data_IF_283362084362
#
_entry.id   IF_283362084362
#
_cell.length_a   1.000
_cell.length_b   1.000
_cell.length_c   1.000
_cell.angle_alpha   90.00
_cell.angle_beta   90.00
_cell.angle_gamma   90.00
#
_symmetry.space_group_name_H-M   'P 1'
#
loop_
_entity.id
_entity.type
_entity.pdbx_description
1 polymer ?
#
# COMPACT_ATOMS: atom_id res chain seq x y z
N UNK A 1 35.79 -24.52 18.00
CA UNK A 1 35.98 -22.83 17.81
C UNK A 1 36.15 -21.93 18.64
N UNK A 2 37.37 -21.48 18.44
CA UNK A 2 38.03 -20.30 19.94
C UNK A 2 37.28 -18.80 19.33
N UNK A 3 36.31 -18.66 20.26
CA UNK A 3 35.39 -16.75 19.77
C UNK A 3 36.67 -16.14 20.20
N UNK A 4 37.56 -15.32 19.71
CA UNK A 4 38.18 -14.23 19.61
C UNK A 4 37.33 -12.49 19.71
N UNK A 5 37.60 -12.17 20.89
CA UNK A 5 36.89 -10.54 20.46
C UNK A 5 37.71 -9.96 19.21
N UNK A 6 38.74 -9.84 19.25
CA UNK A 6 39.23 -9.52 17.69
C UNK A 6 38.33 -9.48 16.45
N UNK A 7 38.22 -11.12 16.61
CA UNK A 7 37.46 -12.00 15.46
C UNK A 7 36.23 -11.43 15.58
N UNK A 8 35.55 -11.29 16.13
CA UNK A 8 34.53 -10.69 16.28
C UNK A 8 34.02 -9.61 16.15
N UNK A 9 35.12 -8.54 17.14
CA UNK A 9 34.83 -7.04 16.69
C UNK A 9 35.17 -6.52 14.74
N UNK A 10 36.25 -7.54 14.31
CA UNK A 10 36.44 -7.24 12.99
C UNK A 10 35.37 -7.61 12.11
N UNK A 11 34.00 -8.70 12.78
CA UNK A 11 32.92 -9.11 11.80
C UNK A 11 32.01 -8.14 11.94
N UNK A 12 32.00 -7.54 13.24
CA UNK A 12 30.85 -6.23 13.66
C UNK A 12 31.22 -5.34 12.69
N UNK A 13 32.42 -4.78 12.52
CA UNK A 13 33.06 -3.63 11.89
C UNK A 13 33.04 -3.60 9.79
N UNK A 14 33.29 -4.78 9.58
CA UNK A 14 32.58 -5.11 8.51
C UNK A 14 31.28 -5.04 8.10
N UNK A 15 30.61 -6.04 8.90
CA UNK A 15 28.94 -5.55 8.49
C UNK A 15 28.72 -4.60 8.21
N UNK A 16 28.54 -3.25 9.54
CA UNK A 16 28.25 -2.35 9.93
C UNK A 16 29.22 -1.37 8.43
N UNK A 17 30.10 -1.92 8.11
CA UNK A 17 30.54 -1.27 6.80
C UNK A 17 29.89 -1.98 5.33
N UNK A 18 29.39 -3.04 5.38
CA UNK A 18 28.43 -3.51 4.37
C UNK A 18 26.84 -2.97 4.31
N UNK A 19 26.72 -2.87 5.58
CA UNK A 19 25.33 -1.84 5.71
C UNK A 19 25.36 -0.72 5.26
N UNK A 20 26.50 0.10 5.24
CA UNK A 20 26.65 1.49 5.17
C UNK A 20 26.43 1.76 3.83
N UNK A 21 27.40 0.71 2.99
CA UNK A 21 27.46 0.36 1.55
C UNK A 21 26.05 0.42 1.26
N UNK A 22 25.59 -0.53 1.47
CA UNK A 22 24.60 -0.94 0.81
C UNK A 22 23.05 0.20 0.65
N UNK A 23 23.16 0.87 1.78
CA UNK A 23 22.01 1.74 2.16
C UNK A 23 22.80 3.32 2.02
N UNK A 24 23.74 3.58 1.53
CA UNK A 24 24.04 4.74 1.33
C UNK A 24 23.68 5.26 0.28
N UNK A 25 22.97 4.56 -0.85
CA UNK A 25 22.47 5.21 -2.34
C UNK A 25 20.90 4.75 -1.31
N UNK A 26 20.34 4.18 -0.95
CA UNK A 26 18.78 3.81 -0.07
C UNK A 26 18.64 4.55 0.92
N UNK A 27 18.07 5.99 1.00
CA UNK A 27 17.72 6.75 2.29
C UNK A 27 16.92 5.82 3.30
N UNK A 28 16.91 4.69 3.61
CA UNK A 28 15.74 3.54 3.85
C UNK A 28 15.82 3.82 5.40
N UNK A 29 14.81 4.16 6.47
CA UNK A 29 15.03 3.96 7.89
C UNK A 29 15.39 2.67 8.45
N UNK A 30 15.43 1.38 7.61
CA UNK A 30 15.59 -0.19 8.32
C UNK A 30 17.28 0.00 8.04
N UNK A 31 18.12 1.12 7.07
CA UNK A 31 19.49 0.86 7.47
C UNK A 31 20.32 1.79 8.66
N UNK A 32 19.34 2.62 9.44
CA UNK A 32 19.93 3.38 10.61
C UNK A 32 19.55 2.55 11.77
N UNK A 33 18.62 1.41 11.74
CA UNK A 33 18.54 0.50 13.08
C UNK A 33 19.14 -0.38 13.14
N UNK A 34 19.95 -1.13 11.92
CA UNK A 34 20.67 -2.05 11.92
C UNK A 34 22.23 -2.06 12.41
N UNK A 35 22.39 -0.54 12.11
CA UNK A 35 23.66 0.03 12.68
C UNK A 35 23.69 0.57 13.84
N UNK A 36 22.40 0.83 14.57
CA UNK A 36 22.19 1.23 15.58
C UNK A 36 22.55 -0.45 16.22
N UNK A 37 22.14 -1.10 16.34
CA UNK A 37 22.25 -2.41 16.77
C UNK A 37 23.63 -2.90 16.63
N UNK A 38 24.19 -3.03 15.97
CA UNK A 38 25.49 -3.01 15.95
C UNK A 38 26.65 -2.69 16.69
N UNK A 39 26.41 -0.91 16.83
CA UNK A 39 27.09 -0.11 17.53
C UNK A 39 27.01 -0.14 18.98
N UNK A 40 25.74 -1.15 19.56
CA UNK A 40 25.05 -1.44 20.69
C UNK A 40 26.00 -3.14 20.94
N UNK A 41 26.29 -3.76 20.44
CA UNK A 41 26.98 -4.79 19.87
C UNK A 41 28.13 -4.73 20.41
N UNK A 42 29.24 -3.61 19.45
CA UNK A 42 30.40 -3.01 19.69
C UNK A 42 30.78 -2.61 21.14
N UNK A 43 29.96 -1.81 21.55
CA UNK A 43 30.03 -1.08 22.92
C UNK A 43 29.72 -2.04 24.00
N UNK A 44 29.07 -3.59 24.06
CA UNK A 44 29.00 -4.37 24.52
C UNK A 44 30.54 -5.29 24.97
N UNK A 45 31.00 -5.41 23.47
CA UNK A 45 32.46 -5.90 23.84
C UNK A 45 34.02 -5.03 24.37
N UNK A 46 33.30 -3.89 24.20
CA UNK A 46 34.23 -2.77 24.90
C UNK A 46 34.43 -2.72 26.42
N UNK A 47 33.83 -3.49 26.98
CA UNK A 47 33.31 -3.58 28.68
C UNK A 47 34.79 -4.55 29.23
N UNK A 48 34.94 -4.20 30.41
CA UNK A 48 36.18 -4.99 31.26
C UNK A 48 35.96 -5.93 31.37
N UNK A 49 34.65 -7.25 30.78
CA UNK A 49 34.15 -7.99 30.71
C UNK A 49 33.71 -8.59 29.62
N UNK A 50 34.03 -8.74 28.23
CA UNK A 50 33.58 -8.40 27.10
C UNK A 50 32.40 -9.88 26.89
N UNK A 51 31.67 -9.74 26.63
CA UNK A 51 29.64 -10.78 26.00
C UNK A 51 30.34 -11.12 24.58
N UNK A 52 31.37 -12.04 24.90
CA UNK A 52 32.02 -12.27 23.46
C UNK A 52 30.70 -13.16 22.63
N UNK A 53 30.48 -14.72 23.58
CA UNK A 53 29.48 -15.03 22.94
C UNK A 53 28.19 -14.16 22.80
N UNK A 54 27.54 -13.66 23.29
CA UNK A 54 26.06 -12.61 23.09
C UNK A 54 26.28 -11.65 21.74
N UNK A 55 27.42 -10.73 21.94
CA UNK A 55 28.11 -10.53 20.74
C UNK A 55 28.18 -11.66 19.62
N UNK A 56 28.66 -12.46 19.30
CA UNK A 56 28.74 -13.14 18.47
C UNK A 56 27.08 -13.48 17.87
N UNK A 57 26.25 -14.15 18.48
CA UNK A 57 24.59 -14.44 18.44
C UNK A 57 24.37 -12.88 18.12
N UNK A 58 24.42 -11.42 18.65
CA UNK A 58 23.80 -10.50 17.98
C UNK A 58 23.68 -10.36 16.70
N UNK A 59 25.35 -10.32 16.19
CA UNK A 59 25.81 -10.04 14.96
C UNK A 59 25.12 -11.17 14.26
N UNK A 60 25.29 -12.76 14.25
CA UNK A 60 24.70 -13.35 13.69
C UNK A 60 23.16 -12.93 13.45
N UNK A 61 22.03 -12.72 14.22
CA UNK A 61 21.06 -12.22 14.09
C UNK A 61 20.75 -11.23 13.28
N UNK A 62 21.80 -9.82 13.46
CA UNK A 62 21.97 -8.64 12.19
C UNK A 62 21.94 -9.08 11.21
N UNK A 63 23.13 -10.37 10.93
CA UNK A 63 23.50 -10.29 9.63
C UNK A 63 22.42 -11.02 9.08
N UNK A 64 21.81 -12.26 9.78
CA UNK A 64 20.28 -12.80 9.19
C UNK A 64 19.53 -11.60 8.38
N UNK A 65 19.20 -10.77 9.58
CA UNK A 65 18.28 -9.51 9.17
C UNK A 65 19.10 -8.70 8.24
N UNK A 66 19.72 -8.42 7.83
CA UNK A 66 20.45 -7.69 6.79
C UNK A 66 20.28 -8.05 5.20
N UNK A 67 20.61 -9.90 5.01
CA UNK A 67 20.72 -10.29 4.36
C UNK A 67 19.06 -10.96 3.74
N UNK A 68 18.37 -10.79 4.82
CA UNK A 68 16.90 -10.83 4.55
C UNK A 68 16.24 -9.69 4.06
N UNK A 69 16.74 -8.11 4.02
CA UNK A 69 16.60 -6.85 4.00
C UNK A 69 17.10 -6.73 2.36
N UNK A 70 18.23 -7.67 2.34
CA UNK A 70 19.13 -7.38 0.90
C UNK A 70 18.09 -8.02 0.18
N UNK A 71 17.95 -9.44 0.40
CA UNK A 71 17.20 -9.79 -0.40
C UNK A 71 15.66 -10.08 -1.06
N UNK A 72 14.99 -9.28 0.00
CA UNK A 72 13.63 -8.54 0.12
C UNK A 72 13.71 -7.37 -1.23
N UNK A 73 14.77 -6.49 -0.74
CA UNK A 73 15.15 -5.05 -2.05
C UNK A 73 15.72 -5.20 -2.94
N UNK A 74 16.26 -6.90 -3.25
CA UNK A 74 16.50 -7.45 -4.77
C UNK A 74 15.26 -7.61 -5.58
N UNK A 75 14.53 -8.70 -5.00
CA UNK A 75 13.50 -8.93 -5.02
C UNK A 75 12.55 -7.94 -5.42
N UNK A 76 11.85 -6.85 -4.64
CA UNK A 76 11.14 -5.75 -4.82
C UNK A 76 11.52 -4.62 -5.85
N UNK A 77 12.95 -4.49 -6.23
CA UNK A 77 13.87 -4.05 -7.27
C UNK A 77 12.94 -4.45 -8.57
N UNK A 78 13.25 -5.94 -8.93
CA UNK A 78 13.21 -6.59 -9.90
C UNK A 78 11.47 -6.80 -10.07
N UNK A 79 10.89 -6.91 -8.93
CA UNK A 79 9.16 -6.78 -9.26
C UNK A 79 8.27 -5.68 -9.29
N UNK A 80 8.83 -4.47 -8.70
CA UNK A 80 8.41 -3.01 -9.14
C UNK A 80 8.10 -2.40 -10.19
N UNK A 81 8.95 -2.66 -11.11
CA UNK A 81 8.83 -2.15 -12.85
C UNK A 81 7.80 -2.74 -13.40
N UNK A 82 7.81 -4.31 -13.34
CA UNK A 82 6.72 -4.95 -14.39
C UNK A 82 4.98 -4.50 -13.73
N UNK A 83 5.23 -4.74 -12.02
CA UNK A 83 3.93 -4.09 -11.73
C UNK A 83 3.00 -2.53 -11.77
N UNK A 84 4.52 -1.48 -11.75
CA UNK A 84 4.43 -0.59 -11.60
C UNK A 84 3.70 -0.16 -13.13
N UNK A 85 4.45 -0.85 -14.27
CA UNK A 85 3.94 -0.77 -15.51
C UNK A 85 2.24 -0.69 -15.92
N UNK A 86 2.52 -2.53 -15.28
CA UNK A 86 0.94 -2.64 -15.62
C UNK A 86 -0.15 -1.90 -14.55
N UNK A 87 -0.04 -1.48 -13.71
CA UNK A 87 -0.75 -0.55 -13.17
C UNK A 87 -0.80 0.81 -13.81
N UNK A 88 0.27 1.44 -14.10
CA UNK A 88 0.26 2.62 -15.52
C UNK A 88 -0.83 2.68 -16.55
N UNK A 89 -0.36 1.42 -17.14
CA UNK A 89 -1.27 0.91 -18.34
C UNK A 89 -2.63 0.51 -18.03
N UNK A 90 -3.10 0.03 -16.76
CA UNK A 90 -4.65 0.07 -16.57
C UNK A 90 -4.93 1.13 -16.27
N UNK A 91 -4.36 2.28 -15.51
CA UNK A 91 -4.69 3.42 -15.67
C UNK A 91 -4.99 4.49 -17.27
N UNK A 92 -4.07 4.28 -17.75
CA UNK A 92 -4.43 4.77 -19.20
C UNK A 92 -5.43 4.41 -19.39
N UNK A 93 -5.16 2.74 -19.94
CA UNK A 93 -6.69 2.26 -20.19
C UNK A 93 -8.06 2.70 -19.60
N UNK A 94 -8.32 3.07 -18.60
CA UNK A 94 -9.41 3.84 -17.84
C UNK A 94 -9.67 4.61 -18.26
N UNK A 95 -8.33 5.63 -18.19
CA UNK A 95 -8.77 7.10 -18.37
C UNK A 95 -8.76 7.25 -19.69
N UNK A 96 -8.22 6.71 -21.13
CA UNK A 96 -8.39 6.77 -22.67
C UNK A 96 -9.83 5.93 -22.63
N UNK A 97 -10.35 4.93 -21.98
CA UNK A 97 -11.74 4.10 -21.95
C UNK A 97 -12.94 5.13 -21.70
N UNK A 98 -12.38 5.84 -20.88
CA UNK A 98 -13.46 6.69 -20.20
C UNK A 98 -13.44 8.06 -21.48
N UNK A 99 -12.62 8.77 -22.03
CA UNK A 99 -12.74 9.61 -23.28
C UNK A 99 -12.93 9.15 -24.37
N UNK A 100 -12.94 7.80 -24.56
CA UNK A 100 -13.60 7.13 -26.00
C UNK A 100 -15.22 7.18 -25.60
N UNK A 101 -15.65 6.70 -24.67
CA UNK A 101 -16.74 6.60 -24.10
C UNK A 101 -17.74 7.30 -24.00
N UNK A 102 -17.00 8.47 -22.92
CA UNK A 102 -17.68 9.95 -23.78
C UNK A 102 -17.97 10.08 -25.20
N UNK A 103 -16.61 10.16 -25.88
CA UNK A 103 -16.97 10.42 -27.13
C UNK A 103 -17.91 10.46 -28.13
N UNK A 104 -17.93 8.43 -27.66
CA UNK A 104 -18.65 7.62 -28.90
C UNK A 104 -19.98 7.23 -28.02
N UNK A 105 -20.31 7.66 -27.06
CA UNK A 105 -21.95 7.57 -26.31
C UNK A 105 -22.59 9.00 -27.05
N UNK A 106 -21.97 9.98 -27.72
CA UNK A 106 -22.58 10.83 -28.57
C UNK A 106 -23.15 10.13 -30.21
N UNK A 107 -22.25 8.92 -30.52
CA UNK A 107 -22.71 8.66 -31.93
C UNK A 107 -23.13 7.09 -31.45
N UNK A 108 -23.49 6.68 -30.40
CA UNK A 108 -24.56 5.44 -30.23
C UNK A 108 -25.37 5.54 -29.02
N UNK A 109 -26.53 5.23 -29.18
CA UNK A 109 -27.82 5.86 -28.20
C UNK A 109 -27.66 4.34 -27.44
N UNK A 110 -27.16 3.76 -28.07
CA UNK A 110 -26.98 1.91 -27.02
C UNK A 110 -25.91 2.40 -25.76
N UNK A 111 -24.33 2.90 -26.04
CA UNK A 111 -23.19 3.34 -25.39
C UNK A 111 -24.09 4.40 -24.48
N UNK A 112 -25.04 5.46 -25.28
CA UNK A 112 -25.11 6.25 -24.22
C UNK A 112 -26.26 5.92 -22.95
N UNK A 113 -27.13 4.89 -23.58
CA UNK A 113 -27.92 4.23 -22.48
C UNK A 113 -27.26 3.21 -21.06
N UNK A 114 -26.33 2.61 -21.22
CA UNK A 114 -25.43 2.08 -20.57
C UNK A 114 -24.46 2.81 -19.92
N UNK A 115 -23.76 4.02 -20.46
CA UNK A 115 -22.73 5.11 -19.35
C UNK A 115 -23.65 5.85 -18.78
N UNK A 116 -25.38 6.38 -19.20
CA UNK A 116 -26.48 6.81 -18.22
C UNK A 116 -26.61 6.34 -16.85
N UNK A 117 -26.11 5.32 -16.39
CA UNK A 117 -26.01 4.22 -15.11
C UNK A 117 -25.50 4.87 -14.16
N UNK A 118 -25.33 5.54 -13.67
CA UNK A 118 -24.72 6.29 -12.42
C UNK A 118 -23.57 5.39 -12.12
N UNK A 119 -24.55 3.70 -11.68
CA UNK A 119 -23.07 2.87 -10.86
C UNK A 119 -22.27 2.05 -11.86
N UNK A 120 -22.25 2.22 -13.35
CA UNK A 120 -21.16 2.16 -14.04
C UNK A 120 -20.28 3.30 -14.12
N UNK A 121 -20.80 4.37 -14.27
CA UNK A 121 -19.91 5.83 -14.16
C UNK A 121 -18.96 5.95 -12.66
N UNK A 122 -20.10 5.33 -11.37
CA UNK A 122 -19.46 5.50 -9.59
C UNK A 122 -18.62 4.25 -9.70
N UNK A 123 -18.61 3.21 -10.73
CA UNK A 123 -17.58 2.07 -10.66
C UNK A 123 -15.98 2.28 -11.27
N UNK A 124 -16.74 2.99 -12.35
CA UNK A 124 -15.26 3.28 -13.38
C UNK A 124 -14.26 4.29 -12.71
N UNK A 125 -14.97 5.24 -12.50
CA UNK A 125 -14.19 6.58 -11.04
C UNK A 125 -13.77 5.81 -9.67
N UNK A 126 -14.52 5.15 -9.08
CA UNK A 126 -13.82 4.42 -8.22
C UNK A 126 -12.46 3.09 -8.46
N UNK A 127 -12.34 2.56 -9.56
CA UNK A 127 -11.67 1.84 -10.07
C UNK A 127 -10.17 2.54 -10.37
N UNK A 128 -10.40 3.63 -10.57
CA UNK A 128 -9.44 4.90 -11.32
C UNK A 128 -8.77 5.33 -9.88
N UNK A 129 -9.33 5.98 -8.86
CA UNK A 129 -8.97 5.97 -7.54
C UNK A 129 -8.26 4.92 -6.77
N UNK A 130 -8.74 3.68 -6.64
CA UNK A 130 -8.08 2.48 -6.33
C UNK A 130 -6.83 2.41 -7.33
N UNK A 131 -6.63 2.33 -8.47
CA UNK A 131 -5.44 2.55 -9.52
C UNK A 131 -4.41 3.50 -9.16
N UNK A 132 -5.03 4.68 -9.23
CA UNK A 132 -3.85 5.57 -8.49
C UNK A 132 -3.43 5.60 -7.20
N UNK A 133 -3.72 5.17 -6.17
CA UNK A 133 -4.12 4.69 -4.66
C UNK A 133 -3.10 3.17 -5.00
N UNK A 134 -3.03 2.25 -5.78
CA UNK A 134 -1.71 1.20 -6.00
C UNK A 134 -0.99 1.93 -6.18
N UNK A 135 -0.75 2.57 -7.63
CA UNK A 135 0.88 3.20 -7.50
C UNK A 135 1.26 4.05 -6.97
N UNK A 136 0.30 5.20 -6.10
CA UNK A 136 1.09 5.79 -4.75
C UNK A 136 1.56 4.63 -3.97
N UNK A 137 1.22 3.72 -2.83
CA UNK A 137 1.81 2.67 -2.26
C UNK A 137 3.20 2.21 -2.92
N UNK A 138 2.62 1.76 -4.32
CA UNK A 138 3.92 1.17 -4.88
C UNK A 138 5.30 1.80 -5.13
N UNK A 139 4.99 3.32 -5.43
CA UNK A 139 6.03 4.33 -5.34
C UNK A 139 6.64 4.57 -3.74
N UNK A 140 6.11 4.56 -2.43
CA UNK A 140 6.00 5.13 -1.29
C UNK A 140 6.65 3.67 -0.96
N UNK A 141 6.17 2.38 -0.89
CA UNK A 141 7.01 1.16 -0.19
C UNK A 141 8.26 0.79 -1.26
N UNK A 142 8.11 1.57 -2.23
CA UNK A 142 9.80 1.56 -2.99
C UNK A 142 10.63 1.94 -2.34
N UNK A 143 10.34 3.38 -1.61
CA UNK A 143 11.41 4.68 -1.20
C UNK A 143 11.18 4.27 0.12
N UNK A 144 10.29 3.40 0.97
CA UNK A 144 10.91 3.01 1.95
C UNK A 144 11.26 1.70 2.40
N UNK A 145 11.36 0.31 1.25
CA UNK A 145 11.96 -0.56 1.91
C UNK A 145 10.91 -1.87 2.40
N UNK A 146 9.75 -1.29 1.84
CA UNK A 146 8.61 -2.18 2.93
C UNK A 146 7.95 -3.10 1.96
N UNK A 147 8.12 -3.64 0.78
CA UNK A 147 7.48 -3.95 -0.25
C UNK A 147 7.61 -5.69 0.23
N UNK A 148 5.77 -5.66 0.18
CA UNK A 148 5.87 -7.47 0.64
C UNK A 148 5.54 -8.04 -0.16
N UNK A 149 5.78 -9.67 -0.12
CA UNK A 149 5.14 -10.69 -1.08
C UNK A 149 3.90 -10.82 -1.01
N UNK A 150 2.91 -10.08 -0.25
CA UNK A 150 1.41 -10.14 0.02
C UNK A 150 1.35 -8.87 -0.98
N UNK A 151 1.92 -8.05 -1.24
CA UNK A 151 1.49 -6.89 -2.31
C UNK A 151 0.97 -7.39 -3.34
N UNK A 152 1.89 -8.28 -4.44
CA UNK A 152 0.98 -8.71 -5.68
C UNK A 152 -0.51 -9.01 -5.48
N UNK A 153 -1.04 -9.85 -4.73
CA UNK A 153 -2.56 -10.46 -4.57
C UNK A 153 -3.58 -8.98 -4.38
N UNK A 154 -3.05 -8.53 -3.62
CA UNK A 154 -3.57 -6.88 -3.18
C UNK A 154 -4.08 -5.83 -4.47
N UNK A 155 -3.00 -5.98 -4.98
CA UNK A 155 -2.65 -5.24 -5.99
C UNK A 155 -3.68 -5.48 -7.17
N UNK A 156 -3.39 -6.77 -7.53
CA UNK A 156 -4.50 -7.30 -8.52
C UNK A 156 -6.18 -7.21 -8.31
N UNK A 157 -6.53 -7.50 -7.10
CA UNK A 157 -7.62 -7.22 -6.43
C UNK A 157 -8.51 -5.89 -6.49
N UNK A 158 -7.03 -4.96 -6.16
CA UNK A 158 -7.72 -3.34 -5.43
C UNK A 158 -8.32 -2.54 -6.55
N UNK A 159 -8.31 -3.05 -7.85
CA UNK A 159 -9.02 -2.28 -8.90
C UNK A 159 -10.61 -2.54 -8.81
N UNK A 160 -10.85 -3.72 -8.78
CA UNK A 160 -11.99 -4.53 -8.65
C UNK A 160 -12.87 -3.90 -6.85
N UNK A 161 -12.19 -3.82 -6.26
CA UNK A 161 -12.45 -3.38 -5.16
C UNK A 161 -12.99 -1.80 -4.81
N UNK A 162 -11.96 -1.27 -5.65
CA UNK A 162 -11.90 0.29 -5.51
C UNK A 162 -13.79 0.39 -6.31
N UNK A 163 -13.77 0.00 -7.41
CA UNK A 163 -15.07 -0.14 -8.49
C UNK A 163 -16.01 -0.16 -7.27
N UNK A 164 -16.62 -1.49 -6.33
CA UNK A 164 -17.22 -1.98 -5.85
C UNK A 164 -17.33 -0.63 -4.70
N UNK A 165 -16.59 -0.55 -4.21
CA UNK A 165 -16.35 0.54 -2.96
C UNK A 165 -17.26 2.04 -3.41
N UNK A 166 -16.52 2.33 -4.33
CA UNK A 166 -16.82 3.69 -5.61
C UNK A 166 -19.09 3.54 -5.92
N UNK A 167 -18.91 2.45 -5.95
CA UNK A 167 -20.51 1.99 -6.20
C UNK A 167 -21.00 2.30 -4.78
N UNK A 168 -21.10 1.56 -3.77
CA UNK A 168 -21.27 1.82 -2.71
C UNK A 168 -21.54 2.91 -1.95
N UNK A 169 -20.28 3.91 -2.42
CA UNK A 169 -19.84 5.40 -1.39
C UNK A 169 -21.10 5.82 -2.50
N UNK A 170 -21.38 6.06 -3.51
CA UNK A 170 -22.15 6.89 -4.55
C UNK A 170 -23.66 6.50 -3.93
N UNK A 171 -24.06 4.83 -4.19
CA UNK A 171 -25.22 4.70 -3.33
C UNK A 171 -25.25 5.64 -1.74
N UNK A 172 -24.36 5.44 -1.18
CA UNK A 172 -24.48 6.15 0.29
C UNK A 172 -24.83 7.30 0.42
N UNK A 173 -24.26 8.04 -0.75
CA UNK A 173 -24.46 9.36 -0.89
C UNK A 173 -25.57 10.31 -1.16
N UNK A 174 -26.20 9.13 -2.21
CA UNK A 174 -27.81 9.33 -2.89
C UNK A 174 -28.67 9.16 -1.67
N UNK A 175 -28.59 8.21 -0.69
CA UNK A 175 -29.50 7.43 0.30
C UNK A 175 -29.63 9.44 1.33
N UNK A 176 -28.18 9.23 1.50
CA UNK A 176 -27.94 10.64 2.60
C UNK A 176 -28.43 11.76 2.24
N UNK A 177 -28.52 11.87 0.61
CA UNK A 177 -29.40 13.06 0.29
C UNK A 177 -30.85 13.27 0.14
N UNK A 178 -31.09 12.06 -0.20
CA UNK A 178 -32.86 11.45 0.13
C UNK A 178 -33.07 11.97 1.34
N UNK A 179 -32.30 11.34 2.42
CA UNK A 179 -33.21 11.52 3.78
C UNK A 179 -32.92 12.71 4.27
N UNK A 180 -32.05 13.88 3.86
CA UNK A 180 -31.45 14.81 4.41
C UNK A 180 -31.95 16.02 3.73
N UNK A 181 -32.44 16.14 2.54
CA UNK A 181 -32.66 17.03 1.61
C UNK A 181 -33.97 17.11 1.02
N UNK A 182 -34.43 15.89 0.63
CA UNK A 182 -35.66 15.30 -0.02
C UNK A 182 -35.16 15.42 -1.97
N UNK A 183 -34.08 16.17 -1.66
CA UNK A 183 -33.38 16.15 -3.08
C UNK A 183 -32.65 14.89 -4.26
N UNK A 184 -33.39 15.00 -5.09
CA UNK A 184 -32.46 14.10 -6.51
C UNK A 184 -31.77 15.02 -7.38
N UNK A 185 -31.16 16.38 -6.72
CA UNK A 185 -30.03 16.72 -7.63
C UNK A 185 -28.64 16.40 -7.30
N UNK A 186 -28.64 15.68 -6.00
CA UNK A 186 -27.47 15.22 -5.77
C UNK A 186 -27.17 13.53 -5.93
N UNK A 187 -28.09 13.10 -7.15
CA UNK A 187 -28.03 12.21 -7.61
C UNK A 187 -28.02 11.82 -9.14
N UNK A 188 -27.56 13.16 -9.55
CA UNK A 188 -27.07 13.50 -11.14
C UNK A 188 -25.81 14.68 -10.90
N UNK A 189 -25.15 14.01 -11.52
CA UNK A 189 -24.07 15.36 -11.93
C UNK A 189 -22.56 14.65 -11.34
N UNK A 190 -21.70 15.33 -11.40
CA UNK A 190 -19.96 15.11 -11.07
C UNK A 190 -19.74 14.51 -9.33
N UNK A 191 -20.84 15.29 -8.45
CA UNK A 191 -20.19 14.45 -7.10
C UNK A 191 -20.49 13.13 -6.49
N UNK A 192 -21.23 12.30 -7.29
CA UNK A 192 -21.07 10.69 -7.03
C UNK A 192 -19.57 9.76 -7.72
N UNK A 193 -19.58 10.63 -8.82
CA UNK A 193 -17.95 10.28 -9.02
C UNK A 193 -17.08 10.69 -8.47
N UNK A 194 -16.90 12.21 -7.87
CA UNK A 194 -15.95 12.56 -7.15
C UNK A 194 -15.70 11.67 -6.24
N UNK A 195 -16.99 11.43 -5.34
CA UNK A 195 -17.14 10.52 -4.15
C UNK A 195 -16.43 9.07 -3.99
N UNK A 196 -17.18 8.10 -5.26
CA UNK A 196 -16.73 7.09 -5.77
C UNK A 196 -15.31 6.75 -6.06
N UNK A 197 -15.23 8.09 -6.45
CA UNK A 197 -13.01 8.27 -6.58
C UNK A 197 -12.25 8.07 -5.53
N UNK A 198 -13.06 8.96 -4.77
CA UNK A 198 -12.47 9.22 -3.34
C UNK A 198 -12.57 7.92 -2.06
N UNK A 199 -13.35 7.20 -2.51
CA UNK A 199 -13.90 5.96 -1.55
C UNK A 199 -12.44 4.77 -2.49
N UNK A 200 -12.51 4.90 -3.59
CA UNK A 200 -11.75 4.08 -3.80
C UNK A 200 -10.20 4.24 -4.07
N UNK A 201 -9.97 5.55 -3.68
CA UNK A 201 -8.24 6.13 -3.24
C UNK A 201 -8.41 5.46 -1.92
N UNK A 202 -9.24 5.50 -0.69
CA UNK A 202 -8.79 5.78 0.27
C UNK A 202 -9.48 3.88 1.22
N UNK A 203 -9.81 2.97 0.46
CA UNK A 203 -10.09 2.12 0.60
C UNK A 203 -10.11 1.84 2.13
N UNK A 204 -8.45 1.63 2.53
CA UNK A 204 -8.65 1.41 3.84
C UNK A 204 -9.32 2.38 5.03
N UNK A 205 -9.31 3.88 4.74
CA UNK A 205 -9.99 4.78 5.98
C UNK A 205 -11.54 4.02 5.61
N UNK A 206 -11.95 4.21 4.16
CA UNK A 206 -13.44 4.27 3.87
C UNK A 206 -13.49 2.94 4.58
N UNK A 207 -13.07 1.71 4.08
CA UNK A 207 -13.59 0.55 5.11
C UNK A 207 -13.49 0.67 6.46
N UNK A 208 -12.66 1.01 7.19
CA UNK A 208 -12.87 1.43 8.43
C UNK A 208 -13.99 2.28 9.22
N UNK A 209 -13.49 3.49 8.18
CA UNK A 209 -15.00 4.29 8.38
C UNK A 209 -15.86 3.62 8.53
N UNK A 210 -16.92 2.74 7.24
CA UNK A 210 -17.57 1.94 7.18
C UNK A 210 -18.23 1.24 8.48
N UNK A 211 -16.86 0.41 8.44
CA UNK A 211 -16.83 -0.55 9.57
C UNK A 211 -17.81 -0.13 10.69
N UNK A 212 -16.93 1.62 11.15
CA UNK A 212 -17.19 2.23 12.18
C UNK A 212 -18.41 3.29 12.59
N UNK A 213 -19.07 3.28 11.28
CA UNK A 213 -20.34 4.33 10.88
C UNK A 213 -21.44 3.34 11.13
N UNK A 214 -21.75 1.71 10.05
CA UNK A 214 -22.25 1.27 9.46
C UNK A 214 -22.46 0.06 10.61
N UNK A 215 -21.24 0.19 11.15
CA UNK A 215 -21.80 -0.85 12.61
C UNK A 215 -22.01 -0.42 13.73
N UNK A 216 -22.23 1.18 13.76
CA UNK A 216 -22.66 1.93 14.50
C UNK A 216 -24.64 1.83 14.46
N UNK A 217 -24.39 1.27 13.33
CA UNK A 217 -25.94 1.57 12.57
C UNK A 217 -26.82 0.08 12.58
N UNK A 218 -26.04 -0.95 12.82
CA UNK A 218 -26.48 -2.51 12.86
C UNK A 218 -26.34 -2.69 14.21
N UNK A 219 -27.08 -2.90 15.06
CA UNK A 219 -27.25 -3.17 16.51
C UNK A 219 -26.88 -4.86 16.60
N UNK A 220 -25.44 -5.39 15.94
CA UNK A 220 -25.22 -6.41 16.55
C UNK A 220 -25.50 -7.01 17.77
N UNK A 221 -26.38 -7.81 17.27
CA UNK A 221 -27.49 -8.44 18.81
C UNK A 221 -25.82 -9.39 19.48
N UNK A 222 -25.70 -8.29 20.55
CA UNK A 222 -24.79 -8.93 21.69
C UNK A 222 -25.88 -9.79 22.38
N UNK A 223 -25.37 -10.86 22.31
CA UNK A 223 -25.98 -12.17 23.20
C UNK A 223 -26.39 -13.03 22.34
N UNK A 224 -26.13 -14.62 22.85
CA UNK A 224 -25.19 -14.80 24.40
C UNK A 224 -24.72 -15.80 23.93
N UNK A 225 -23.31 -16.42 24.85
CA UNK A 225 -22.45 -17.39 24.83
C UNK A 225 -22.46 -18.61 24.34
#
# INVERSE_FOLDING_TARGET
MQLDAEGVRGQIDDLASQIQRAFASEQTVSGASLIKDLEGLRKAMETATPDVIGAYYGYLRVKESFEQMTARNAWAHKRFWPLYLIEMTLLIILLCGGAAVDVWSTHSAWLASLIARPAISCAWWGAVGATIAALHLLYYNRMHGTLSQTMDAWIATKQIAGGVLGVVAAMLLQVTALTTTGSHAVSSGMLPAITAFLAGFSERKFLTYLQTKLGNLLPVAKGSL
#
